data_IF_067192871472
#
_entry.id   IF_067192871472
#
_cell.length_a   1.000
_cell.length_b   1.000
_cell.length_c   1.000
_cell.angle_alpha   90.00
_cell.angle_beta   90.00
_cell.angle_gamma   90.00
#
_symmetry.space_group_name_H-M   'P 1'
#
loop_
_entity.id
_entity.type
_entity.pdbx_description
1 polymer ?
#
# COMPACT_ATOMS: atom_id res chain seq x y z
N UNK A 1 15.26 -2.34 -26.56
CA UNK A 1 15.07 -2.70 -25.17
C UNK A 1 14.70 -1.88 -24.63
N UNK A 2 14.46 -2.70 -22.85
CA UNK A 2 13.59 -1.46 -21.82
C UNK A 2 14.39 -1.04 -21.25
N UNK A 3 14.19 0.23 -20.74
CA UNK A 3 14.67 0.63 -20.04
C UNK A 3 14.22 1.21 -18.87
N UNK A 4 14.77 1.69 -17.59
CA UNK A 4 13.54 2.18 -16.66
C UNK A 4 14.36 3.75 -15.95
N UNK A 5 12.76 4.10 -15.20
CA UNK A 5 13.30 5.53 -14.22
C UNK A 5 13.59 5.77 -13.06
N UNK A 6 13.95 5.63 -11.94
CA UNK A 6 13.89 5.82 -10.59
C UNK A 6 13.16 7.09 -10.40
N UNK A 7 12.13 6.78 -9.32
CA UNK A 7 10.84 7.89 -9.39
C UNK A 7 12.01 8.66 -7.97
N UNK A 8 11.92 9.79 -7.95
CA UNK A 8 12.00 10.58 -6.72
C UNK A 8 11.41 10.01 -5.26
N UNK A 9 10.35 9.78 -5.53
CA UNK A 9 9.41 9.11 -4.64
C UNK A 9 8.79 7.83 -4.63
N UNK A 10 8.52 6.85 -4.20
CA UNK A 10 7.50 5.64 -4.22
C UNK A 10 5.71 6.85 -4.86
N UNK A 11 5.37 5.88 -5.54
CA UNK A 11 4.17 6.45 -6.38
C UNK A 11 3.12 5.02 -6.29
N UNK A 12 1.54 5.40 -5.98
CA UNK A 12 0.63 3.95 -6.57
C UNK A 12 0.72 3.81 -7.49
N UNK A 13 0.62 2.44 -8.16
CA UNK A 13 -0.01 1.95 -9.73
C UNK A 13 -1.37 2.41 -9.66
N UNK A 14 -1.89 2.97 -10.70
CA UNK A 14 -3.20 3.47 -10.25
C UNK A 14 -4.26 2.08 -10.56
N UNK A 15 -3.97 1.09 -11.69
CA UNK A 15 -4.25 0.06 -11.57
C UNK A 15 -4.80 -0.91 -10.17
N UNK A 16 -3.77 -0.48 -9.35
CA UNK A 16 -3.86 -1.53 -8.25
C UNK A 16 -4.32 -0.54 -6.79
N UNK A 17 -4.37 0.45 -6.88
CA UNK A 17 -5.39 1.43 -6.07
C UNK A 17 -6.37 0.76 -5.19
N UNK A 18 -7.01 -0.09 -5.39
CA UNK A 18 -8.44 -0.75 -5.17
C UNK A 18 -7.78 -1.68 -4.25
N UNK A 19 -6.31 -2.72 -5.03
CA UNK A 19 -5.78 -3.96 -3.98
C UNK A 19 -4.91 -3.53 -3.24
N UNK A 20 -4.10 -2.13 -3.47
CA UNK A 20 -3.30 -1.63 -1.98
C UNK A 20 -4.41 -1.44 -1.15
N UNK A 21 -5.49 -0.75 -1.10
CA UNK A 21 -6.67 -0.54 0.07
C UNK A 21 -6.81 -1.57 0.70
N UNK A 22 -7.35 -2.99 -0.32
CA UNK A 22 -8.08 -4.33 0.65
C UNK A 22 -6.95 -4.27 1.51
N UNK A 23 -5.41 -4.80 0.49
CA UNK A 23 -4.58 -5.20 1.52
C UNK A 23 -4.12 -4.74 2.93
N UNK A 24 -4.32 -3.34 3.02
CA UNK A 24 -3.91 -2.20 4.03
C UNK A 24 -5.38 -2.31 5.09
N UNK A 25 -6.51 -2.41 4.73
CA UNK A 25 -7.58 -3.10 5.81
C UNK A 25 -7.65 -4.45 6.13
N UNK A 26 -6.52 -5.51 5.64
CA UNK A 26 -6.46 -6.69 5.71
C UNK A 26 -5.18 -6.91 7.05
N UNK A 27 -4.15 -5.87 7.11
CA UNK A 27 -3.11 -6.24 7.84
C UNK A 27 -3.03 -5.03 8.70
N UNK A 28 -2.37 -5.32 10.00
CA UNK A 28 -1.73 -4.23 10.93
C UNK A 28 -1.15 -3.14 10.19
N UNK A 29 -1.49 -1.68 9.93
CA UNK A 29 -0.54 -0.83 9.49
C UNK A 29 0.14 -0.02 10.41
N UNK A 30 0.26 -0.80 10.94
CA UNK A 30 1.76 -0.24 12.30
C UNK A 30 3.21 -1.65 11.66
N UNK A 31 2.53 -3.03 12.43
CA UNK A 31 3.47 -4.21 11.97
C UNK A 31 3.84 -4.82 11.03
N UNK A 32 2.13 -4.76 9.81
CA UNK A 32 2.08 -5.51 8.81
C UNK A 32 2.20 -6.86 8.55
N UNK A 33 1.74 -7.52 10.04
CA UNK A 33 0.80 -8.67 10.11
C UNK A 33 -0.13 -8.34 9.64
N UNK A 34 -0.90 -9.67 9.41
CA UNK A 34 -2.05 -10.13 8.74
C UNK A 34 -2.97 -10.00 10.25
N UNK A 35 -4.08 -9.48 10.33
CA UNK A 35 -5.19 -9.72 11.30
C UNK A 35 -5.36 -10.48 11.79
N UNK A 36 -6.12 -12.01 10.64
CA UNK A 36 -6.44 -12.74 11.41
C UNK A 36 -5.61 -14.29 10.94
N UNK A 37 -5.27 -15.12 11.61
CA UNK A 37 -4.57 -15.96 11.22
C UNK A 37 -5.68 -17.53 11.23
N UNK A 38 -4.84 -18.70 11.41
CA UNK A 38 -5.15 -20.14 11.23
C UNK A 38 -5.39 -19.87 12.71
N UNK A 39 -5.61 -19.13 13.95
CA UNK A 39 -5.51 -19.37 15.18
C UNK A 39 -6.87 -19.03 15.62
N UNK A 40 -7.85 -18.70 14.95
CA UNK A 40 -9.15 -18.23 14.92
C UNK A 40 -10.14 -19.23 13.71
N UNK A 41 -10.43 -20.11 14.58
CA UNK A 41 -11.26 -21.34 13.89
C UNK A 41 -12.35 -20.96 12.82
N UNK A 42 -13.03 -19.56 13.25
CA UNK A 42 -13.58 -18.82 12.07
C UNK A 42 -13.18 -18.68 10.89
N UNK A 43 -11.90 -18.16 10.68
CA UNK A 43 -11.74 -17.65 10.29
C UNK A 43 -10.55 -18.64 9.08
N UNK A 44 -9.66 -19.88 10.13
CA UNK A 44 -9.65 -21.37 9.08
C UNK A 44 -10.39 -21.40 8.62
N UNK A 45 -11.67 -22.27 8.94
CA UNK A 45 -12.98 -22.60 8.73
C UNK A 45 -13.33 -22.01 6.77
N UNK A 46 -13.31 -20.69 7.26
CA UNK A 46 -13.80 -20.04 6.08
C UNK A 46 -12.24 -20.21 4.63
N UNK A 47 -11.29 -20.25 4.94
CA UNK A 47 -10.40 -19.91 3.95
C UNK A 47 -10.14 -21.82 3.39
N UNK A 48 -10.11 -23.01 4.13
CA UNK A 48 -9.56 -24.27 4.33
C UNK A 48 -9.94 -24.66 2.95
N UNK A 49 -10.72 -24.44 2.57
CA UNK A 49 -10.78 -25.01 0.88
C UNK A 49 -10.95 -23.94 -0.10
N UNK A 50 -10.27 -23.19 0.07
CA UNK A 50 -10.43 -21.67 -0.85
C UNK A 50 -9.28 -22.26 -1.47
N UNK A 51 -8.82 -22.84 -2.91
CA UNK A 51 -7.72 -22.96 -3.45
C UNK A 51 -7.79 -21.95 -4.65
N UNK A 52 -8.88 -20.90 -5.07
CA UNK A 52 -8.45 -19.86 -6.04
C UNK A 52 -8.00 -18.70 -5.28
N UNK A 53 -6.82 -18.27 -5.54
CA UNK A 53 -6.47 -16.75 -4.81
C UNK A 53 -6.89 -15.72 -4.98
N UNK A 54 -8.23 -15.17 -5.89
CA UNK A 54 -8.58 -14.11 -5.97
C UNK A 54 -9.76 -14.65 -5.35
N UNK A 55 -10.43 -14.87 -4.72
CA UNK A 55 -11.67 -15.75 -3.90
C UNK A 55 -11.33 -15.67 -2.56
N UNK A 56 -10.26 -16.07 -2.51
CA UNK A 56 -9.52 -16.24 -1.49
C UNK A 56 -8.79 -15.00 -0.28
N UNK A 57 -8.48 -13.86 -1.29
CA UNK A 57 -7.89 -12.80 -0.64
C UNK A 57 -9.17 -12.22 -0.46
N UNK A 58 -10.37 -12.25 -1.51
CA UNK A 58 -11.68 -11.77 -1.19
C UNK A 58 -12.20 -12.05 0.30
N UNK A 59 -12.41 -13.00 0.67
CA UNK A 59 -12.72 -14.27 2.01
C UNK A 59 -12.22 -13.03 3.21
N UNK A 60 -10.92 -13.35 2.69
CA UNK A 60 -9.79 -12.65 3.53
C UNK A 60 -9.89 -11.39 4.15
N UNK A 61 -9.81 -10.26 3.25
CA UNK A 61 -10.42 -9.29 3.43
C UNK A 61 -11.34 -8.73 4.29
N UNK A 62 -12.82 -9.52 3.86
CA UNK A 62 -14.03 -9.72 4.43
C UNK A 62 -13.73 -9.64 5.96
N UNK A 63 -13.13 -10.69 6.04
CA UNK A 63 -12.79 -10.67 7.69
C UNK A 63 -12.12 -9.89 8.43
N UNK A 64 -10.72 -10.15 8.10
CA UNK A 64 -9.78 -8.96 8.40
C UNK A 64 -10.53 -7.72 8.48
N UNK A 65 -11.10 -6.59 7.60
CA UNK A 65 -11.70 -5.44 7.48
C UNK A 65 -12.51 -5.03 9.18
N UNK A 66 -12.87 -6.17 9.29
CA UNK A 66 -14.21 -5.64 10.64
C UNK A 66 -13.27 -5.91 11.70
N UNK A 67 -11.81 -5.98 11.55
CA UNK A 67 -11.17 -6.17 13.02
C UNK A 67 -10.37 -4.82 12.98
N UNK A 68 -10.69 -4.38 14.14
CA UNK A 68 -9.80 -2.65 14.72
C UNK A 68 -9.19 -2.65 15.75
N UNK A 69 -8.50 -3.69 15.78
CA UNK A 69 -7.37 -3.99 16.61
C UNK A 69 -6.21 -4.56 16.30
N UNK A 70 -4.79 -4.77 16.27
CA UNK A 70 -3.85 -5.99 15.95
C UNK A 70 -3.79 -6.62 17.28
N UNK A 71 -4.60 -7.69 17.43
CA UNK A 71 -4.69 -8.52 18.70
C UNK A 71 -3.47 -9.24 18.84
N UNK A 72 -3.15 -8.76 20.52
CA UNK A 72 -2.27 -8.96 20.83
C UNK A 72 -1.91 -10.89 21.56
N UNK A 73 -0.72 -11.18 21.72
CA UNK A 73 -0.85 -12.41 22.50
C UNK A 73 -1.27 -12.31 24.34
N UNK A 74 -2.12 -13.37 24.49
CA UNK A 74 -2.74 -13.05 26.32
C UNK A 74 -1.33 -13.68 26.95
N UNK A 75 -1.19 -12.48 28.36
CA UNK A 75 -0.16 -12.72 28.50
C UNK A 75 -0.55 -14.38 29.53
N UNK A 76 0.87 -14.76 29.23
CA UNK A 76 1.08 -16.20 30.22
C UNK A 76 0.42 -16.01 31.53
N UNK A 77 -0.47 -17.33 31.96
CA UNK A 77 -0.69 -16.96 33.25
C UNK A 77 -0.08 -17.83 33.97
N UNK A 78 0.64 -16.88 35.49
CA UNK A 78 1.52 -16.92 36.33
C UNK A 78 0.97 -17.81 36.98
N UNK A 79 1.50 -19.37 36.95
CA UNK A 79 0.95 -20.35 37.89
C UNK A 79 0.33 -21.88 37.56
N UNK A 80 0.70 -21.98 36.16
CA UNK A 80 0.56 -23.42 35.16
C UNK A 80 1.76 -24.10 34.96
N UNK A 81 1.60 -25.13 35.65
CA UNK A 81 3.26 -25.94 35.53
C UNK A 81 4.13 -25.98 34.16
N UNK A 82 5.22 -25.94 33.67
CA UNK A 82 5.40 -25.92 32.32
C UNK A 82 5.39 -27.14 31.49
N UNK A 83 5.04 -28.50 31.95
CA UNK A 83 4.66 -29.34 31.47
C UNK A 83 3.79 -30.36 31.26
N UNK A 84 2.75 -29.27 31.56
CA UNK A 84 1.14 -29.43 31.13
C UNK A 84 0.28 -29.16 30.26
N UNK A 85 1.04 -27.58 29.69
CA UNK A 85 -0.30 -26.90 28.95
C UNK A 85 0.68 -26.90 27.51
N UNK A 86 0.43 -27.61 26.44
CA UNK A 86 1.28 -26.76 25.03
C UNK A 86 0.44 -25.08 24.86
N UNK A 87 1.21 -24.30 24.92
CA UNK A 87 1.04 -23.14 24.79
C UNK A 87 0.51 -22.48 23.84
N UNK A 88 -0.75 -22.42 23.83
CA UNK A 88 -2.03 -21.67 23.10
C UNK A 88 -1.21 -20.65 22.15
N UNK A 89 -0.56 -20.85 21.08
CA UNK A 89 0.10 -19.78 19.98
C UNK A 89 -0.91 -18.94 20.07
N UNK A 90 -1.18 -17.82 20.20
CA UNK A 90 -1.89 -16.62 20.01
C UNK A 90 -1.59 -15.70 18.83
N UNK A 91 -2.66 -15.10 18.51
CA UNK A 91 -2.60 -14.40 17.26
C UNK A 91 -1.36 -13.69 17.00
N UNK A 92 -0.24 -13.05 18.17
CA UNK A 92 0.79 -11.99 18.01
C UNK A 92 0.74 -10.52 17.31
N UNK A 93 -0.18 -10.05 17.46
CA UNK A 93 -0.30 -8.66 17.06
C UNK A 93 0.28 -7.71 18.06
N UNK A 94 0.49 -6.66 17.46
CA UNK A 94 0.85 -5.52 18.49
C UNK A 94 -0.18 -4.38 19.39
N UNK A 95 -0.95 -5.24 19.31
CA UNK A 95 -1.90 -4.19 19.79
C UNK A 95 -2.57 -2.90 19.29
N UNK A 96 -1.85 -2.58 18.42
CA UNK A 96 -2.18 -0.99 17.33
C UNK A 96 -3.73 -0.94 16.78
N UNK A 97 -4.25 0.16 17.56
CA UNK A 97 -5.85 0.32 16.90
C UNK A 97 -5.71 0.66 15.03
N UNK A 98 -6.52 -0.16 14.66
CA UNK A 98 -7.16 -0.07 13.39
C UNK A 98 -7.61 1.03 12.32
N UNK A 99 -6.97 1.95 11.73
CA UNK A 99 -8.01 2.80 11.28
C UNK A 99 -8.79 2.37 10.13
N UNK A 100 -10.26 2.64 9.63
CA UNK A 100 -10.64 2.88 8.58
C UNK A 100 -10.05 3.70 7.76
N UNK A 101 -9.85 2.65 6.19
CA UNK A 101 -8.88 3.14 5.06
C UNK A 101 -10.10 3.77 3.82
N UNK A 102 -10.27 5.08 3.99
CA UNK A 102 -10.40 5.57 2.17
C UNK A 102 -9.94 5.91 2.12
N UNK A 103 -10.45 5.96 0.09
CA UNK A 103 -9.38 6.16 -0.96
C UNK A 103 -10.94 7.23 -1.67
N UNK A 104 -9.69 8.44 -2.15
CA UNK A 104 -10.43 9.59 -2.56
C UNK A 104 -9.36 9.82 -3.79
N UNK A 105 -10.02 9.78 -5.38
CA UNK A 105 -8.67 10.01 -5.80
C UNK A 105 -7.55 8.79 -6.30
N UNK A 106 -6.94 9.31 -6.24
CA UNK A 106 -5.37 8.53 -5.68
C UNK A 106 -4.92 8.89 -4.65
N UNK A 107 -5.57 9.51 -3.65
CA UNK A 107 -5.20 9.16 -2.61
C UNK A 107 -5.78 7.91 -1.42
N UNK A 108 -5.01 7.78 -0.24
CA UNK A 108 -5.60 6.79 0.89
C UNK A 108 -5.54 7.66 1.95
N UNK A 109 -6.38 7.54 2.79
CA UNK A 109 -6.30 7.69 3.88
C UNK A 109 -6.66 7.19 4.95
N UNK A 110 -6.02 7.58 6.06
CA UNK A 110 -6.44 6.82 7.59
C UNK A 110 -7.10 7.32 8.19
N UNK A 111 -8.32 6.78 8.90
CA UNK A 111 -9.50 7.34 9.78
C UNK A 111 -9.72 6.66 11.19
N UNK A 112 -9.19 7.20 12.22
CA UNK A 112 -9.52 6.85 13.70
C UNK A 112 -10.92 7.18 14.13
N UNK A 113 -11.68 6.29 14.86
CA UNK A 113 -12.54 6.55 15.65
C UNK A 113 -12.16 7.57 16.54
N UNK A 114 -11.98 8.36 17.07
CA UNK A 114 -12.15 9.20 18.17
C UNK A 114 -13.16 8.23 19.42
N UNK A 115 -12.98 7.78 20.35
CA UNK A 115 -13.13 7.32 21.60
C UNK A 115 -13.79 8.65 21.75
N UNK A 116 -14.67 8.95 22.35
CA UNK A 116 -15.47 9.96 23.08
C UNK A 116 -15.01 9.94 24.40
N UNK A 117 -13.46 10.87 24.42
CA UNK A 117 -13.71 11.37 26.08
C UNK A 117 -14.94 12.34 26.28
N UNK A 118 -15.30 12.26 27.30
CA UNK A 118 -16.44 12.97 28.39
C UNK A 118 -16.41 14.55 28.38
N UNK A 119 -15.22 15.17 27.96
CA UNK A 119 -14.80 16.09 28.37
C UNK A 119 -14.50 17.65 27.73
N UNK A 120 -14.79 16.65 26.30
CA UNK A 120 -13.90 18.19 25.12
C UNK A 120 -14.86 18.26 24.28
N UNK A 121 -16.07 18.54 24.60
CA UNK A 121 -17.37 19.65 23.76
C UNK A 121 -16.76 20.87 23.22
N UNK A 122 -16.33 20.90 21.96
CA UNK A 122 -16.50 22.24 20.96
C UNK A 122 -15.49 22.31 20.33
N UNK A 123 -14.27 21.54 19.88
CA UNK A 123 -13.23 21.87 18.91
C UNK A 123 -12.91 20.72 18.27
N UNK A 124 -13.34 20.55 16.51
CA UNK A 124 -13.31 20.16 15.65
C UNK A 124 -14.11 18.68 16.22
N UNK A 125 -15.13 18.44 15.30
CA UNK A 125 -16.21 17.51 14.97
C UNK A 125 -15.69 16.45 13.67
N UNK A 126 -14.03 16.32 13.58
CA UNK A 126 -13.66 15.72 12.65
C UNK A 126 -13.01 14.55 12.76
N UNK A 127 -13.27 13.64 12.13
CA UNK A 127 -12.31 12.41 12.72
C UNK A 127 -10.66 12.08 12.06
N UNK A 128 -9.95 12.28 13.09
CA UNK A 128 -8.51 12.06 13.05
C UNK A 128 -8.20 11.20 11.08
N UNK A 129 -8.48 12.23 10.78
CA UNK A 129 -7.86 11.70 9.45
C UNK A 129 -6.44 12.06 8.58
N UNK A 130 -5.84 11.29 8.62
CA UNK A 130 -4.57 11.48 8.04
C UNK A 130 -4.20 10.61 6.77
N UNK A 131 -3.41 11.47 5.88
CA UNK A 131 -2.70 10.73 4.25
C UNK A 131 -1.83 9.69 4.70
N UNK A 132 -2.13 8.85 4.18
CA UNK A 132 -1.30 7.59 4.23
C UNK A 132 -0.59 8.00 2.99
N UNK A 133 0.93 7.63 3.04
CA UNK A 133 1.61 8.52 1.59
C UNK A 133 2.17 6.83 0.96
N UNK A 134 2.68 6.81 -0.47
CA UNK A 134 2.81 5.51 -1.04
C UNK A 134 4.12 4.94 -0.34
N UNK A 135 5.22 5.73 -0.06
CA UNK A 135 6.41 5.54 0.69
C UNK A 135 6.08 4.69 1.93
N UNK A 136 4.65 5.20 2.67
CA UNK A 136 4.23 4.84 3.92
C UNK A 136 3.90 3.44 3.75
N UNK A 137 3.05 3.06 2.50
CA UNK A 137 2.31 1.85 2.58
C UNK A 137 3.48 0.77 2.10
N UNK A 138 4.59 1.20 0.99
CA UNK A 138 5.32 0.25 0.98
C UNK A 138 6.54 -0.28 1.91
N UNK A 139 6.67 0.41 3.17
CA UNK A 139 6.97 0.18 4.16
C UNK A 139 6.56 -0.58 5.26
N UNK A 140 5.15 -0.67 4.96
CA UNK A 140 4.29 -1.36 5.61
C UNK A 140 4.20 -2.99 5.23
N UNK A 141 4.02 -2.63 3.54
CA UNK A 141 4.00 -4.21 2.71
C UNK A 141 5.31 -4.79 2.88
N UNK A 142 6.17 -4.07 3.05
CA UNK A 142 7.98 -4.56 3.47
C UNK A 142 7.57 -5.53 4.09
N UNK A 143 7.11 -5.50 5.81
CA UNK A 143 6.70 -6.04 7.00
C UNK A 143 6.15 -7.08 6.86
N UNK A 144 4.97 -7.15 5.64
CA UNK A 144 4.67 -8.76 5.39
C UNK A 144 5.53 -9.68 5.61
N UNK A 145 4.74 -10.86 6.28
CA UNK A 145 5.52 -12.09 6.39
C UNK A 145 5.00 -13.10 4.79
N UNK A 146 6.34 -13.52 4.71
CA UNK A 146 5.57 -14.79 3.86
C UNK A 146 4.45 -15.51 3.92
N UNK A 147 4.14 -16.16 5.03
CA UNK A 147 3.14 -16.75 5.51
C UNK A 147 1.68 -16.39 5.39
N UNK A 148 2.09 -14.40 5.99
CA UNK A 148 0.63 -13.88 5.85
C UNK A 148 0.53 -13.77 4.17
N UNK A 149 1.38 -13.32 2.80
CA UNK A 149 0.95 -13.49 2.06
C UNK A 149 0.23 -14.91 1.44
N UNK A 150 0.63 -15.68 1.75
CA UNK A 150 -0.35 -17.15 1.37
C UNK A 150 -1.20 -17.21 2.24
N UNK A 151 -1.69 -16.75 3.35
CA UNK A 151 -2.77 -16.77 3.84
C UNK A 151 -4.01 -15.56 3.04
N UNK A 152 -3.26 -14.85 2.84
CA UNK A 152 -3.87 -13.64 1.86
C UNK A 152 -4.13 -14.33 0.77
N UNK A 153 -3.56 -14.74 0.03
CA UNK A 153 -3.89 -15.49 -1.93
C UNK A 153 -2.73 -14.56 -2.06
N UNK A 154 -1.71 -13.78 -1.89
CA UNK A 154 -0.80 -13.52 -3.02
C UNK A 154 0.45 -14.21 -3.04
N UNK A 155 1.16 -13.94 -3.83
CA UNK A 155 2.52 -15.21 -3.96
C UNK A 155 3.43 -14.21 -3.56
N UNK A 156 4.64 -15.09 -2.86
CA UNK A 156 5.86 -14.71 -2.88
C UNK A 156 7.04 -13.56 -3.72
N UNK A 157 6.78 -14.98 -4.74
CA UNK A 157 7.24 -15.23 -6.48
C UNK A 157 7.14 -14.06 -7.05
N UNK A 158 5.60 -13.84 -7.12
CA UNK A 158 4.85 -13.62 -8.66
C UNK A 158 4.01 -12.07 -7.98
N UNK A 159 3.98 -12.28 -7.04
CA UNK A 159 2.75 -10.86 -6.73
C UNK A 159 3.13 -10.20 -5.20
N UNK A 160 4.41 -9.81 -4.97
CA UNK A 160 4.62 -9.18 -3.82
C UNK A 160 4.00 -8.18 -3.44
N UNK A 161 3.38 -7.37 -2.40
CA UNK A 161 2.74 -6.39 -2.51
C UNK A 161 3.18 -5.28 -2.44
N UNK A 162 4.69 -5.12 -2.15
CA UNK A 162 4.96 -3.90 -2.01
C UNK A 162 5.62 -2.89 -3.46
N UNK A 163 5.31 -4.56 -4.46
CA UNK A 163 5.24 -4.01 -5.77
C UNK A 163 4.53 -3.25 -6.84
N UNK A 164 3.24 -3.16 -5.86
CA UNK A 164 2.21 -2.46 -6.49
C UNK A 164 2.53 -1.04 -5.99
N UNK A 165 3.30 -0.24 -5.45
CA UNK A 165 4.05 0.83 -5.23
C UNK A 165 5.40 0.94 -6.12
N UNK A 166 4.96 2.04 -7.30
CA UNK A 166 6.09 2.09 -8.14
C UNK A 166 7.33 2.82 -7.31
N UNK A 167 8.69 2.30 -7.22
CA UNK A 167 9.68 2.78 -7.23
C UNK A 167 10.25 3.53 -8.17
N UNK A 168 10.38 2.66 -9.19
CA UNK A 168 11.21 1.94 -10.70
C UNK A 168 9.73 1.70 -11.54
N UNK A 169 10.03 2.26 -12.14
CA UNK A 169 9.29 2.49 -13.89
C UNK A 169 9.82 2.15 -15.13
N UNK A 170 8.99 0.92 -15.64
CA UNK A 170 9.81 0.77 -16.74
C UNK A 170 9.59 1.58 -17.78
N UNK A 171 10.36 1.49 -19.06
CA UNK A 171 10.52 2.54 -20.36
C UNK A 171 10.38 1.50 -21.30
N UNK A 172 9.15 1.90 -21.99
CA UNK A 172 9.54 0.70 -23.51
C UNK A 172 10.12 1.21 -24.31
N UNK A 173 9.99 -0.03 -25.33
CA UNK A 173 11.68 0.77 -26.09
C UNK A 173 10.93 1.35 -27.41
N UNK A 174 11.30 1.90 -27.99
CA UNK A 174 10.89 2.63 -29.75
C UNK A 174 9.62 2.04 -30.12
N UNK A 175 10.07 0.73 -30.53
CA UNK A 175 8.83 0.13 -31.20
C UNK A 175 7.45 0.05 -30.39
N UNK A 176 7.46 0.27 -29.16
CA UNK A 176 6.34 0.32 -28.57
C UNK A 176 5.62 1.90 -28.55
N UNK A 177 6.76 2.50 -29.01
CA UNK A 177 6.57 4.11 -28.61
C UNK A 177 6.88 4.87 -29.83
N UNK A 178 6.56 4.57 -31.29
CA UNK A 178 7.39 5.08 -32.31
C UNK A 178 7.19 6.23 -33.10
N UNK A 179 8.00 6.72 -33.26
CA UNK A 179 8.25 8.32 -33.44
C UNK A 179 7.81 8.44 -35.47
N UNK A 180 7.41 9.62 -35.84
CA UNK A 180 6.58 9.83 -37.06
C UNK A 180 7.63 10.55 -37.87
N UNK A 181 8.62 10.51 -38.57
CA UNK A 181 9.34 11.23 -39.56
C UNK A 181 8.81 11.52 -40.81
N UNK A 182 8.79 12.97 -40.69
CA UNK A 182 8.20 13.96 -42.07
C UNK A 182 9.12 14.61 -42.74
N UNK A 183 9.01 14.69 -44.38
CA UNK A 183 10.12 15.51 -45.05
C UNK A 183 11.32 14.98 -44.99
N UNK A 184 12.14 13.36 -45.24
CA UNK A 184 13.15 12.98 -45.24
C UNK A 184 13.91 12.87 -44.10
N UNK A 185 12.71 13.18 -43.00
CA UNK A 185 13.53 13.43 -41.46
C UNK A 185 13.76 14.63 -41.14
N UNK A 186 13.56 15.89 -41.64
CA UNK A 186 13.55 17.21 -41.69
C UNK A 186 12.83 17.87 -40.12
N UNK A 187 11.35 16.76 -40.05
CA UNK A 187 10.62 17.30 -39.11
C UNK A 187 10.26 15.45 -38.39
N UNK A 188 10.30 15.44 -36.84
CA UNK A 188 10.41 14.67 -36.09
C UNK A 188 9.08 15.06 -34.76
N UNK A 189 8.05 14.02 -35.38
CA UNK A 189 6.95 13.74 -34.02
C UNK A 189 7.23 12.56 -33.01
N UNK A 190 7.53 12.56 -32.02
CA UNK A 190 7.64 11.87 -31.06
C UNK A 190 5.84 11.42 -30.86
N UNK A 191 6.14 10.55 -30.41
CA UNK A 191 5.52 9.08 -29.57
C UNK A 191 4.52 10.26 -28.37
N UNK A 192 3.19 9.49 -27.77
CA UNK A 192 2.92 10.74 -27.08
C UNK A 192 3.07 9.74 -25.64
N UNK A 193 3.49 8.75 -25.30
CA UNK A 193 4.19 7.95 -24.01
C UNK A 193 5.41 8.79 -24.36
N UNK A 194 6.32 8.69 -25.17
CA UNK A 194 7.64 9.62 -25.20
C UNK A 194 7.44 10.81 -24.42
N UNK A 195 6.40 11.80 -24.80
CA UNK A 195 5.78 13.03 -24.55
C UNK A 195 5.66 13.34 -22.87
N UNK A 196 5.00 12.18 -22.50
CA UNK A 196 4.49 12.10 -21.30
C UNK A 196 5.68 11.25 -20.27
N UNK A 197 6.39 10.90 -20.92
CA UNK A 197 7.92 9.95 -20.15
C UNK A 197 8.59 11.38 -19.86
N UNK A 198 8.80 12.26 -20.61
CA UNK A 198 9.42 12.99 -20.50
C UNK A 198 8.76 14.44 -19.47
N UNK A 199 7.59 14.41 -18.98
CA UNK A 199 6.69 14.97 -18.40
C UNK A 199 7.07 14.24 -16.32
N UNK A 200 6.98 13.16 -16.82
CA UNK A 200 7.29 12.22 -15.87
C UNK A 200 8.63 12.23 -14.82
N UNK A 201 10.15 12.19 -15.82
CA UNK A 201 10.93 12.74 -15.66
C UNK A 201 10.92 14.33 -14.96
N UNK A 202 10.28 14.98 -16.18
CA UNK A 202 10.77 16.63 -15.13
C UNK A 202 9.93 16.78 -13.44
N UNK A 203 8.91 16.11 -13.64
CA UNK A 203 8.04 16.14 -12.25
C UNK A 203 8.96 15.01 -11.03
N UNK A 204 9.43 13.77 -11.46
CA UNK A 204 10.44 13.37 -10.75
C UNK A 204 11.56 14.65 -10.57
N UNK A 205 12.29 14.92 -11.19
CA UNK A 205 13.55 15.89 -11.26
C UNK A 205 12.99 17.03 -10.27
N UNK A 206 11.88 17.08 -10.09
CA UNK A 206 11.71 18.54 -9.51
C UNK A 206 11.78 18.34 -7.58
N UNK A 207 10.92 17.30 -8.03
CA UNK A 207 10.73 16.24 -6.32
C UNK A 207 12.04 16.37 -5.70
N UNK A 208 13.12 15.71 -6.60
CA UNK A 208 14.23 15.58 -5.81
C UNK A 208 15.23 16.80 -5.14
N UNK A 209 14.82 17.72 -6.46
CA UNK A 209 15.29 19.20 -6.37
C UNK A 209 15.00 19.80 -4.88
N UNK A 210 13.18 20.00 -4.74
CA UNK A 210 12.95 20.61 -3.74
C UNK A 210 13.07 19.58 -2.45
N UNK A 211 13.25 18.57 -2.03
CA UNK A 211 13.96 18.03 -1.23
C UNK A 211 15.63 18.27 -0.78
N UNK A 212 16.19 18.26 -2.05
CA UNK A 212 17.89 18.22 -1.30
C UNK A 212 18.04 20.00 -1.09
N UNK A 213 17.04 21.11 -1.74
CA UNK A 213 16.77 22.41 -1.49
C UNK A 213 16.44 22.32 0.19
N UNK A 214 15.96 21.74 0.89
CA UNK A 214 15.03 22.42 2.22
C UNK A 214 13.40 22.48 2.15
N UNK A 215 12.73 22.39 0.58
CA UNK A 215 11.71 22.94 0.59
C UNK A 215 10.68 22.51 1.80
N UNK A 216 9.35 23.27 2.17
CA UNK A 216 9.09 22.76 3.10
C UNK A 216 8.01 21.94 2.76
N UNK A 217 7.56 21.12 3.68
CA UNK A 217 6.45 19.49 3.40
C UNK A 217 5.71 19.46 2.67
N UNK A 218 5.00 21.08 2.86
CA UNK A 218 3.76 21.17 1.81
C UNK A 218 3.51 21.19 0.67
N UNK A 219 4.86 21.92 -0.11
CA UNK A 219 5.99 21.96 -0.91
C UNK A 219 5.86 21.16 -1.97
N UNK A 220 6.31 20.19 -1.12
CA UNK A 220 7.25 18.78 -1.38
C UNK A 220 5.89 17.29 -2.08
N UNK A 221 4.86 18.19 -0.94
CA UNK A 221 3.74 17.06 -1.18
C UNK A 221 2.81 17.41 -2.35
N UNK A 222 2.86 18.54 -2.68
CA UNK A 222 1.99 18.90 -3.95
C UNK A 222 2.93 18.49 -5.35
N UNK A 223 4.18 18.98 -5.03
CA UNK A 223 4.87 18.11 -6.06
C UNK A 223 4.92 16.69 -6.34
N UNK A 224 4.72 15.75 -5.06
CA UNK A 224 4.76 14.45 -5.34
C UNK A 224 3.03 14.39 -5.57
N UNK A 225 2.40 15.26 -5.37
CA UNK A 225 0.78 15.21 -5.81
C UNK A 225 1.13 14.96 -7.60
N UNK A 226 1.62 15.76 -8.17
CA UNK A 226 1.73 15.84 -9.69
C UNK A 226 2.91 14.75 -10.01
N UNK A 227 3.93 14.47 -9.41
CA UNK A 227 4.40 13.07 -10.20
C UNK A 227 3.49 12.13 -10.12
N UNK A 228 2.11 11.62 -8.71
CA UNK A 228 1.55 10.60 -9.02
C UNK A 228 0.43 10.89 -10.19
N UNK A 229 0.25 11.54 -10.47
CA UNK A 229 -0.47 12.58 -11.28
C UNK A 229 0.10 12.07 -13.08
N UNK A 230 0.98 12.53 -13.33
CA UNK A 230 1.88 11.97 -14.44
C UNK A 230 1.76 10.29 -14.77
N UNK A 231 2.63 9.69 -13.71
CA UNK A 231 2.28 8.48 -13.80
C UNK A 231 1.09 7.63 -14.15
N UNK A 232 -0.04 8.28 -13.38
CA UNK A 232 -1.47 7.51 -13.48
C UNK A 232 -2.09 7.78 -14.46
N UNK A 233 -1.87 8.60 -15.23
CA UNK A 233 -2.52 9.74 -16.48
C UNK A 233 -1.08 8.81 -17.84
N UNK A 234 -0.51 8.25 -17.64
CA UNK A 234 0.63 7.75 -18.15
C UNK A 234 0.38 6.13 -18.83
N UNK A 235 -0.43 5.59 -17.53
CA UNK A 235 -0.80 3.86 -17.30
C UNK A 235 -1.89 3.61 -18.03
#
# INVERSE_FOLDING_TARGET
HFGHIELARPVFHPGFLVKVKKILESICVNCGKLKADISDPNFADKIRHIRDPKTRMGVVWSHCKTKTVCEPDDPREEGVDPENEEPKRGHGGCGHIQPQIRKEGLKLFLQYKRVRDDDDEIKSSQPDRRLITPAEVYTVFKKMSDHDLHLLGLSEEYARPEWMILTVMPVPPPPVRPSIAVDGGAMRSEDDLTYKLGDIIKASANVRRCEQEGAPAHVIAEFEQLLQFHVATYM
#
